data_IF_911507665794
#
_entry.id   IF_911507665794
#
_cell.length_a   1.000
_cell.length_b   1.000
_cell.length_c   1.000
_cell.angle_alpha   90.00
_cell.angle_beta   90.00
_cell.angle_gamma   90.00
#
_symmetry.space_group_name_H-M   'P 1'
#
loop_
_entity.id
_entity.type
_entity.pdbx_description
1 polymer ?
#
# COMPACT_ATOMS: atom_id res chain seq x y z
N UNK A 1 -7.86 10.22 2.43
CA UNK A 1 -7.72 9.11 2.14
C UNK A 1 -6.40 8.45 2.30
N UNK A 2 -6.22 7.31 3.32
CA UNK A 2 -4.98 6.51 3.25
C UNK A 2 -5.00 5.37 2.17
N UNK A 3 -3.84 5.36 1.18
CA UNK A 3 -3.64 4.49 0.65
C UNK A 3 -2.19 3.77 1.04
N UNK A 4 -2.70 2.39 0.54
CA UNK A 4 -1.26 1.34 0.85
C UNK A 4 -0.65 1.09 -0.56
N UNK A 5 0.49 0.93 -1.06
CA UNK A 5 0.90 0.72 -2.17
C UNK A 5 1.63 -0.85 -1.97
N UNK A 6 1.41 -1.88 -3.07
CA UNK A 6 2.15 -3.45 -2.54
C UNK A 6 3.49 -2.76 -3.20
N UNK A 7 4.74 -3.77 -2.83
CA UNK A 7 6.06 -3.01 -3.26
C UNK A 7 6.27 -3.51 -4.62
N UNK A 8 5.40 -4.31 -5.20
CA UNK A 8 5.48 -4.43 -6.93
C UNK A 8 4.43 -3.08 -7.52
N UNK A 9 3.90 -2.50 -7.26
CA UNK A 9 3.54 -0.51 -7.54
C UNK A 9 4.85 -0.03 -7.96
N UNK A 10 5.01 0.62 -8.96
CA UNK A 10 6.19 1.35 -8.81
C UNK A 10 5.60 2.39 -8.31
N UNK A 11 6.65 2.93 -7.58
CA UNK A 11 7.54 4.15 -6.70
C UNK A 11 6.23 5.70 -7.16
N UNK A 12 6.70 6.16 -8.16
CA UNK A 12 6.20 7.06 -9.34
C UNK A 12 4.50 7.10 -8.94
N UNK A 13 3.96 6.29 -9.12
CA UNK A 13 2.46 6.18 -8.74
C UNK A 13 1.92 6.98 -7.34
N UNK A 14 3.02 7.06 -6.46
CA UNK A 14 2.50 7.66 -5.07
C UNK A 14 1.98 8.45 -5.91
N UNK A 15 2.79 9.41 -6.21
CA UNK A 15 2.89 11.17 -7.12
C UNK A 15 2.07 11.32 -7.64
N UNK A 16 1.20 10.02 -8.36
CA UNK A 16 0.10 10.39 -9.50
C UNK A 16 -1.41 10.31 -9.02
N UNK A 17 -1.09 10.26 -7.24
CA UNK A 17 -2.61 10.55 -6.50
C UNK A 17 -2.55 11.84 -6.15
N UNK A 18 -1.73 13.07 -6.16
CA UNK A 18 -1.48 13.91 -5.95
C UNK A 18 -1.43 14.05 -4.28
N UNK A 19 -1.30 15.76 -3.80
CA UNK A 19 -0.78 15.38 -2.33
C UNK A 19 -2.30 15.78 -1.54
N UNK A 20 -3.17 15.18 -2.00
CA UNK A 20 -4.40 15.03 -1.12
C UNK A 20 -4.67 13.97 -0.31
N UNK A 21 -4.02 13.07 -0.78
CA UNK A 21 -3.95 11.33 -0.43
C UNK A 21 -2.52 11.09 0.34
N UNK A 22 -2.63 10.52 1.88
CA UNK A 22 -1.44 10.43 2.75
C UNK A 22 -1.42 8.39 1.45
N UNK A 23 -0.13 8.58 0.99
CA UNK A 23 -0.07 7.15 0.45
C UNK A 23 1.76 6.74 1.02
N UNK A 24 1.52 5.46 1.27
CA UNK A 24 1.82 4.23 1.98
C UNK A 24 2.85 3.64 0.94
N UNK A 25 3.56 2.88 1.16
CA UNK A 25 4.03 1.54 0.26
C UNK A 25 4.35 0.58 1.48
N UNK A 26 4.62 -0.56 0.88
CA UNK A 26 5.11 -1.88 2.10
C UNK A 26 6.51 -1.49 2.36
N UNK A 27 7.22 -1.20 1.31
CA UNK A 27 8.53 -0.62 2.08
C UNK A 27 8.92 0.09 2.89
N UNK A 28 7.64 1.30 2.50
CA UNK A 28 7.53 2.80 3.61
C UNK A 28 7.77 2.04 5.31
N UNK A 29 6.54 1.42 4.98
CA UNK A 29 6.21 0.85 6.31
C UNK A 29 7.01 -1.01 6.87
N UNK A 30 7.82 -1.29 6.29
CA UNK A 30 8.81 -2.24 6.86
C UNK A 30 8.34 -3.41 6.59
N UNK A 31 7.16 -3.76 5.85
CA UNK A 31 6.30 -4.83 5.79
C UNK A 31 6.85 -5.75 4.21
N UNK A 32 8.02 -5.60 4.06
CA UNK A 32 8.75 -6.44 2.81
C UNK A 32 7.93 -8.08 2.70
N UNK A 33 8.61 -8.37 2.39
CA UNK A 33 8.30 -9.57 2.55
C UNK A 33 6.48 -10.53 3.29
N UNK A 34 6.12 -10.00 3.69
CA UNK A 34 4.74 -10.56 4.25
C UNK A 34 3.87 -10.94 2.93
N UNK A 35 2.78 -11.47 3.29
CA UNK A 35 2.05 -12.17 1.99
C UNK A 35 0.75 -11.39 2.12
N UNK A 36 0.18 -11.28 1.10
CA UNK A 36 -1.42 -10.68 0.87
C UNK A 36 -2.51 -10.30 2.32
N UNK A 37 -2.76 -11.51 2.42
CA UNK A 37 -3.54 -11.93 3.49
C UNK A 37 -3.03 -11.06 4.84
N UNK A 38 -1.51 -10.94 5.27
CA UNK A 38 -1.03 -10.41 6.51
C UNK A 38 -1.39 -8.71 6.25
N UNK A 39 -0.75 -8.75 4.79
CA UNK A 39 -0.83 -7.05 4.34
C UNK A 39 -2.13 -6.41 4.74
N UNK A 40 -3.19 -7.25 4.06
CA UNK A 40 -4.56 -6.67 4.03
C UNK A 40 -4.97 -6.46 5.62
N UNK A 41 -4.68 -7.10 6.36
CA UNK A 41 -5.18 -7.34 7.73
C UNK A 41 -3.93 -6.08 8.68
N UNK A 42 -2.97 -5.50 8.45
CA UNK A 42 -2.56 -4.88 8.65
C UNK A 42 -2.73 -3.23 8.20
N UNK A 43 -2.80 -3.56 6.75
CA UNK A 43 -3.48 -2.24 6.07
C UNK A 43 -5.03 -1.59 7.14
N UNK A 44 -6.07 -2.57 7.20
CA UNK A 44 -6.96 -2.25 7.92
C UNK A 44 -6.78 -1.43 9.44
N UNK A 45 -5.33 -2.39 10.40
CA UNK A 45 -5.54 -1.85 11.68
C UNK A 45 -4.78 -0.88 11.72
N UNK A 46 -3.86 -0.17 10.64
CA UNK A 46 -3.32 1.06 10.69
C UNK A 46 -4.16 2.11 9.50
N UNK A 47 -5.55 1.73 9.35
CA UNK A 47 -6.26 2.60 9.12
C UNK A 47 -6.39 3.09 7.71
N UNK A 48 -5.78 2.03 6.52
CA UNK A 48 -5.77 2.32 5.08
C UNK A 48 -7.00 2.29 4.86
N UNK A 49 -7.22 3.22 3.89
CA UNK A 49 -8.89 2.81 3.47
C UNK A 49 -8.63 2.39 2.11
N UNK A 50 -7.70 2.12 1.54
CA UNK A 50 -7.30 1.45 -0.25
C UNK A 50 -5.87 0.46 -0.06
N UNK A 51 -5.84 -0.84 -0.46
CA UNK A 51 -4.64 -1.36 -0.79
C UNK A 51 -4.24 -1.61 -2.04
N UNK A 52 -3.50 -1.20 -2.88
CA UNK A 52 -3.23 -1.39 -4.16
C UNK A 52 -2.43 -2.28 -4.33
N UNK A 53 -2.45 -3.46 -5.12
CA UNK A 53 -1.82 -4.11 -5.74
C UNK A 53 -1.86 -4.72 -6.96
N UNK A 54 -0.28 -5.55 -7.43
CA UNK A 54 -0.73 -6.07 -8.79
C UNK A 54 -0.94 -7.76 -8.78
N UNK A 55 -1.15 -8.49 -7.69
CA UNK A 55 -1.55 -9.38 -7.27
C UNK A 55 -2.33 -10.00 -8.30
N UNK A 56 -2.07 -11.04 -9.17
CA UNK A 56 -3.04 -11.79 -10.24
C UNK A 56 -4.18 -12.69 -9.99
N UNK A 57 -3.76 -13.47 -8.95
CA UNK A 57 -4.81 -14.20 -8.09
C UNK A 57 -6.11 -14.19 -8.18
#
# INVERSE_FOLDING_TARGET
MKILLDENIPTKVKYDFGEQHEISTVRDKGWLGKKNGELLGLAAFNGFDIFITLDKT
#
